data_IF_559813974726
#
_entry.id   IF_559813974726
#
_cell.length_a   1.000
_cell.length_b   1.000
_cell.length_c   1.000
_cell.angle_alpha   90.00
_cell.angle_beta   90.00
_cell.angle_gamma   90.00
#
_symmetry.space_group_name_H-M   'P 1'
#
loop_
_entity.id
_entity.type
_entity.pdbx_description
1 polymer ?
#
# COMPACT_ATOMS: atom_id res chain seq x y z
N UNK A 1 -5.72 -1.21 -26.33
CA UNK A 1 -6.22 -2.90 -26.74
C UNK A 1 -6.70 -3.56 -24.97
N UNK A 2 -7.40 -3.90 -24.52
CA UNK A 2 -7.54 -4.72 -23.12
C UNK A 2 -7.19 -6.09 -24.09
N UNK A 3 -6.05 -6.52 -23.82
CA UNK A 3 -5.72 -7.96 -23.80
C UNK A 3 -6.94 -9.13 -23.00
N UNK A 4 -7.59 -9.48 -24.22
CA UNK A 4 -8.28 -10.20 -23.51
C UNK A 4 -7.82 -11.23 -22.28
N UNK A 5 -7.89 -11.32 -21.16
CA UNK A 5 -7.28 -12.10 -20.01
C UNK A 5 -7.82 -14.13 -20.80
N UNK A 6 -6.98 -14.51 -21.19
CA UNK A 6 -7.37 -15.71 -20.60
C UNK A 6 -6.49 -16.37 -19.78
N UNK A 7 -7.87 -16.84 -18.73
CA UNK A 7 -7.17 -17.58 -17.56
C UNK A 7 -6.57 -18.17 -17.65
N UNK A 8 -6.41 -19.51 -18.46
CA UNK A 8 -5.44 -20.20 -18.77
C UNK A 8 -4.11 -19.57 -18.64
N UNK A 9 -3.75 -18.20 -18.66
CA UNK A 9 -2.30 -17.73 -18.60
C UNK A 9 -2.00 -17.32 -17.78
N UNK A 10 -2.69 -17.51 -16.57
CA UNK A 10 -2.55 -16.85 -15.01
C UNK A 10 -2.08 -18.13 -14.27
N UNK A 11 -0.90 -17.59 -13.78
CA UNK A 11 -0.25 -18.65 -12.28
C UNK A 11 -1.24 -18.58 -11.93
N UNK A 12 -1.28 -19.93 -10.74
CA UNK A 12 -2.38 -20.26 -9.88
C UNK A 12 -1.32 -19.54 -8.74
N UNK A 13 -0.35 -19.40 -8.55
CA UNK A 13 0.73 -19.01 -7.73
C UNK A 13 0.20 -17.66 -7.76
N UNK A 14 -0.13 -16.69 -8.46
CA UNK A 14 0.06 -15.07 -8.63
C UNK A 14 -1.53 -14.56 -7.68
N UNK A 15 -1.98 -15.75 -7.63
CA UNK A 15 -3.74 -15.29 -7.19
C UNK A 15 -3.66 -15.58 -6.03
N UNK A 16 -4.09 -14.56 -5.48
CA UNK A 16 -4.45 -14.83 -3.44
C UNK A 16 -5.66 -14.19 -3.33
N UNK A 17 -6.52 -14.70 -2.94
CA UNK A 17 -7.23 -14.18 -2.26
C UNK A 17 -8.46 -13.21 -3.08
N UNK A 18 -8.64 -13.00 -4.62
CA UNK A 18 -9.11 -12.67 -4.97
C UNK A 18 -8.75 -11.48 -6.11
N UNK A 19 -7.09 -11.26 -5.63
CA UNK A 19 -6.47 -10.85 -6.42
C UNK A 19 -5.77 -11.40 -7.43
N UNK A 20 -4.51 -10.84 -8.27
CA UNK A 20 -3.58 -11.74 -9.49
C UNK A 20 -2.90 -10.49 -9.28
N UNK A 21 -1.56 -11.36 -8.47
CA UNK A 21 -0.39 -10.38 -8.79
C UNK A 21 -0.14 -9.51 -9.79
N UNK A 22 0.28 -8.89 -9.74
CA UNK A 22 0.82 -7.49 -10.63
C UNK A 22 -0.13 -7.45 -12.23
N UNK A 23 -1.83 -7.34 -11.68
CA UNK A 23 -2.65 -6.50 -12.55
C UNK A 23 -2.93 -5.48 -11.79
N UNK A 24 -4.20 -4.39 -12.32
CA UNK A 24 -4.20 -3.41 -11.67
C UNK A 24 -5.75 -3.33 -11.35
N UNK A 25 -5.77 -2.90 -10.09
CA UNK A 25 -7.53 -2.59 -9.61
C UNK A 25 -7.22 -0.95 -9.11
N UNK A 26 -8.32 -0.34 -9.12
CA UNK A 26 -8.81 1.05 -8.45
C UNK A 26 -9.39 0.33 -7.20
N UNK A 27 -9.39 1.62 -6.35
CA UNK A 27 -9.76 1.60 -4.73
C UNK A 27 -11.54 1.02 -4.92
N UNK A 28 -11.99 1.27 -5.66
CA UNK A 28 -13.71 0.87 -5.75
C UNK A 28 -13.25 -0.56 -5.96
N UNK A 29 -12.63 -1.52 -6.73
CA UNK A 29 -12.91 -2.89 -7.12
C UNK A 29 -11.95 -3.58 -6.36
N UNK A 30 -11.03 -3.11 -5.46
CA UNK A 30 -10.43 -3.56 -4.53
C UNK A 30 -11.17 -4.14 -3.23
N UNK A 31 -12.14 -2.70 -3.09
CA UNK A 31 -13.48 -2.67 -1.69
C UNK A 31 -14.35 -3.49 -2.56
N UNK A 32 -14.94 -3.88 -3.46
CA UNK A 32 -15.47 -4.96 -3.89
C UNK A 32 -15.04 -6.46 -3.55
N UNK A 33 -13.94 -6.55 -4.40
CA UNK A 33 -13.37 -7.59 -4.17
C UNK A 33 -13.38 -8.26 -2.48
N UNK A 34 -12.71 -7.26 -1.90
CA UNK A 34 -12.93 -7.32 -0.62
C UNK A 34 -13.85 -7.65 0.20
N UNK A 35 -15.16 -7.65 -0.28
CA UNK A 35 -16.70 -7.92 0.47
C UNK A 35 -16.91 -6.75 1.11
N UNK A 36 -16.71 -5.62 1.35
CA UNK A 36 -16.73 -4.45 1.98
C UNK A 36 -18.29 -3.63 1.68
N UNK A 37 -19.06 -4.28 2.74
CA UNK A 37 -20.27 -3.44 2.60
C UNK A 37 -20.95 -2.25 2.55
N UNK A 38 -19.83 -1.16 2.77
CA UNK A 38 -19.48 0.43 2.62
C UNK A 38 -18.82 0.45 0.98
N UNK A 39 -19.38 1.71 0.37
CA UNK A 39 -18.27 1.72 -1.07
C UNK A 39 -18.17 3.48 -0.77
N UNK A 40 -17.16 3.67 0.08
CA UNK A 40 -16.60 4.70 0.36
C UNK A 40 -16.29 5.35 -0.91
N UNK A 41 -16.35 6.94 -0.65
CA UNK A 41 -15.18 7.49 -2.19
C UNK A 41 -13.55 7.41 -2.00
N UNK A 42 -13.56 6.86 -3.23
CA UNK A 42 -11.72 7.08 -3.44
C UNK A 42 -10.92 7.86 -2.10
N UNK A 43 -11.28 9.21 -1.98
CA UNK A 43 -10.88 10.11 -1.40
C UNK A 43 -10.66 9.93 -0.14
N UNK A 44 -11.57 8.92 0.73
CA UNK A 44 -12.08 8.52 2.11
C UNK A 44 -10.87 7.28 2.15
N UNK A 45 -10.81 6.46 1.42
CA UNK A 45 -9.82 5.43 1.59
C UNK A 45 -8.59 6.03 1.71
N UNK A 46 -8.28 6.57 0.50
CA UNK A 46 -6.68 7.56 1.09
C UNK A 46 -5.60 6.33 0.52
N UNK A 47 -4.64 6.60 1.70
CA UNK A 47 -3.32 5.68 1.17
C UNK A 47 -3.43 4.17 1.68
N UNK A 48 -4.32 4.16 2.54
CA UNK A 48 -5.03 3.35 3.65
C UNK A 48 -6.11 3.29 4.19
N UNK A 49 -7.32 2.28 4.28
CA UNK A 49 -8.22 2.36 5.21
C UNK A 49 -8.97 0.97 5.85
N UNK A 50 -8.63 0.60 7.37
CA UNK A 50 -9.22 -0.80 8.07
C UNK A 50 -10.93 -0.85 7.24
N UNK A 51 -10.97 -2.47 6.91
CA UNK A 51 -12.53 -2.35 7.21
C UNK A 51 -13.07 -2.50 7.73
N UNK A 52 -14.80 -2.33 7.56
CA UNK A 52 -15.53 -1.98 8.81
C UNK A 52 -15.49 -3.53 9.57
N UNK A 53 -15.32 -4.60 9.19
CA UNK A 53 -14.77 -5.55 10.03
C UNK A 53 -13.96 -6.20 10.54
N UNK A 54 -12.64 -5.07 10.48
CA UNK A 54 -11.97 -5.67 10.97
C UNK A 54 -10.91 -6.60 10.55
N UNK A 55 -11.16 -6.89 9.22
CA UNK A 55 -10.24 -8.59 8.61
C UNK A 55 -9.19 -7.56 7.68
N UNK A 56 -9.12 -6.28 7.19
CA UNK A 56 -8.31 -6.12 6.41
C UNK A 56 -7.89 -4.50 6.23
N UNK A 57 -6.74 -4.06 5.70
CA UNK A 57 -6.59 -3.14 5.77
C UNK A 57 -5.51 -3.01 4.33
N UNK A 58 -6.59 -2.85 3.39
CA UNK A 58 -5.18 -2.71 1.88
C UNK A 58 -4.74 -1.30 2.13
N UNK A 59 -3.61 -1.13 1.24
CA UNK A 59 -2.44 -0.10 1.78
C UNK A 59 -2.44 0.09 -0.01
N UNK A 60 -2.43 1.62 -0.36
CA UNK A 60 -2.39 2.24 -1.19
C UNK A 60 -1.06 3.18 -1.93
N UNK A 61 -0.56 2.87 -2.61
CA UNK A 61 1.04 4.03 -2.89
C UNK A 61 0.90 4.05 -4.21
N UNK A 62 1.62 5.79 -4.19
CA UNK A 62 1.35 6.52 -5.56
C UNK A 62 3.24 6.02 -5.45
N UNK A 63 3.84 6.17 -5.72
CA UNK A 63 5.34 5.88 -5.76
C UNK A 63 6.14 7.29 -6.18
N UNK A 64 5.93 7.98 -7.82
CA UNK A 64 6.24 9.50 -7.71
C UNK A 64 5.25 10.22 -7.62
N UNK A 65 5.19 11.30 -6.59
CA UNK A 65 3.95 12.09 -6.60
C UNK A 65 4.11 13.21 -7.03
N UNK A 66 3.31 14.19 -8.14
CA UNK A 66 3.40 15.17 -8.74
C UNK A 66 3.85 16.49 -8.10
N UNK A 67 3.43 16.72 -6.66
CA UNK A 67 3.42 17.46 -5.78
C UNK A 67 4.94 17.17 -4.29
N UNK A 68 5.67 16.60 -5.20
CA UNK A 68 6.99 16.30 -4.14
C UNK A 68 7.65 17.43 -4.41
N UNK A 69 7.74 18.29 -2.49
CA UNK A 69 9.05 19.45 -2.88
C UNK A 69 10.29 18.62 -2.06
N UNK A 70 11.38 19.17 -1.89
CA UNK A 70 12.78 18.50 -1.74
C UNK A 70 12.85 18.13 -0.24
N UNK A 71 12.11 19.06 0.88
CA UNK A 71 11.73 18.60 2.20
C UNK A 71 11.15 17.61 2.73
N UNK A 72 10.21 16.89 1.71
CA UNK A 72 9.40 15.90 2.12
C UNK A 72 9.70 14.78 1.58
N UNK A 73 10.83 14.78 0.84
CA UNK A 73 11.28 13.48 0.19
C UNK A 73 11.72 12.32 1.37
N UNK A 74 12.47 12.56 1.99
CA UNK A 74 13.32 11.81 2.88
C UNK A 74 11.85 11.02 3.92
N UNK A 75 11.16 11.48 3.52
CA UNK A 75 9.28 11.05 4.28
C UNK A 75 8.55 10.36 3.42
N UNK A 76 9.01 10.00 2.36
CA UNK A 76 8.48 9.30 1.02
C UNK A 76 8.64 7.72 0.81
N UNK A 77 7.61 6.81 0.66
CA UNK A 77 7.67 5.57 0.84
C UNK A 77 8.87 5.00 -0.82
N UNK A 78 9.10 3.83 -0.37
CA UNK A 78 10.82 3.85 -0.88
C UNK A 78 10.92 2.21 -1.10
N UNK A 79 10.91 1.81 -2.22
CA UNK A 79 11.88 0.59 -2.23
C UNK A 79 12.85 0.42 -1.49
N UNK A 80 13.32 -0.69 -0.56
CA UNK A 80 14.51 -1.00 -0.04
C UNK A 80 15.06 -2.30 -0.87
N UNK A 81 14.02 -2.79 -1.41
CA UNK A 81 14.35 -4.29 -2.44
C UNK A 81 13.35 -4.77 -2.42
N UNK A 82 13.17 -5.59 -3.60
CA UNK A 82 11.93 -6.14 -4.64
C UNK A 82 10.72 -6.89 -3.48
N UNK A 83 11.19 -6.80 -2.08
CA UNK A 83 10.73 -7.47 -1.62
C UNK A 83 10.12 -6.82 0.03
N UNK A 84 10.80 -5.61 -0.15
CA UNK A 84 10.81 -4.72 1.47
C UNK A 84 10.31 -3.05 0.87
N UNK A 85 9.83 -2.53 0.94
CA UNK A 85 8.52 -1.48 1.02
C UNK A 85 9.19 -0.40 2.02
N UNK A 86 10.20 0.58 2.54
CA UNK A 86 9.78 1.54 3.47
C UNK A 86 8.14 2.87 3.59
N UNK A 87 7.90 2.40 4.65
CA UNK A 87 6.69 3.20 4.26
C UNK A 87 6.12 3.90 5.73
N UNK A 88 5.54 4.84 5.59
CA UNK A 88 4.89 5.69 5.97
C UNK A 88 3.25 6.12 6.92
N UNK A 89 2.94 5.98 7.63
CA UNK A 89 1.47 6.38 8.02
C UNK A 89 1.58 7.36 7.66
N UNK A 90 0.03 7.89 7.75
CA UNK A 90 -0.56 9.43 7.68
C UNK A 90 0.14 10.08 8.65
N UNK A 91 0.10 11.33 8.63
CA UNK A 91 0.74 12.53 9.48
C UNK A 91 -0.31 12.42 10.58
N UNK A 92 0.08 13.03 11.66
CA UNK A 92 -0.69 12.86 12.70
C UNK A 92 -1.24 11.84 13.36
N UNK A 93 -0.47 10.40 13.43
CA UNK A 93 -0.47 9.19 13.66
C UNK A 93 0.52 8.94 15.01
N UNK A 94 0.25 7.81 15.82
CA UNK A 94 1.30 7.39 16.66
C UNK A 94 1.19 5.77 17.03
N UNK A 95 2.36 5.33 17.76
CA UNK A 95 2.38 3.85 17.58
C UNK A 95 0.78 3.38 18.22
N UNK A 96 -0.46 4.33 19.30
CA UNK A 96 -0.71 4.19 19.84
C UNK A 96 -2.53 4.55 19.06
N UNK A 97 -2.23 5.03 17.77
CA UNK A 97 -3.16 5.08 17.08
C UNK A 97 -3.87 3.66 16.74
N UNK A 98 -5.57 4.06 16.57
CA UNK A 98 -5.83 2.12 16.12
C UNK A 98 -5.50 1.75 15.05
N UNK A 99 -5.76 2.80 13.68
CA UNK A 99 -4.97 2.12 12.85
C UNK A 99 -3.71 1.64 12.35
N UNK A 100 -2.97 2.35 13.45
CA UNK A 100 -1.46 1.79 13.46
C UNK A 100 -1.48 0.57 13.58
N UNK A 101 -2.14 0.36 15.01
CA UNK A 101 -2.01 -0.63 15.92
C UNK A 101 -2.31 -2.18 15.24
N UNK A 102 -3.70 -1.83 14.32
CA UNK A 102 -4.16 -2.72 13.66
C UNK A 102 -3.29 -3.58 12.49
N UNK A 103 -2.34 -2.43 11.82
CA UNK A 103 -1.21 -2.64 10.61
C UNK A 103 -0.04 -3.34 11.90
N UNK A 104 -0.25 -2.93 12.71
CA UNK A 104 1.22 -3.74 13.45
C UNK A 104 1.04 -4.80 13.76
N UNK A 105 -0.70 -5.19 14.64
CA UNK A 105 -0.90 -6.01 14.93
C UNK A 105 -0.09 -7.49 14.27
N UNK A 106 0.24 -8.42 14.79
CA UNK A 106 0.87 -9.91 14.31
C UNK A 106 -0.38 -11.05 14.37
N UNK A 107 -1.78 -10.76 14.27
CA UNK A 107 -2.67 -11.60 14.43
C UNK A 107 -2.49 -11.96 12.93
N UNK A 108 -2.54 -13.32 12.74
CA UNK A 108 -2.42 -13.91 11.52
C UNK A 108 -4.06 -14.02 10.55
N UNK A 109 -5.11 -13.84 10.75
CA UNK A 109 -5.98 -13.73 10.13
C UNK A 109 -6.38 -12.30 9.71
N UNK A 110 -5.52 -11.56 9.48
CA UNK A 110 -5.49 -9.84 9.22
C UNK A 110 -4.62 -9.89 7.74
N UNK A 111 -5.12 -9.36 6.68
CA UNK A 111 -4.95 -9.02 5.41
C UNK A 111 -4.55 -7.42 4.92
N UNK A 112 -3.29 -7.46 4.91
CA UNK A 112 -2.79 -5.97 4.70
C UNK A 112 -2.29 -6.63 2.86
N UNK A 113 -3.16 -6.42 1.92
CA UNK A 113 -3.09 -6.25 0.90
C UNK A 113 -2.16 -5.06 -0.04
N UNK A 114 -1.35 -5.16 -0.98
CA UNK A 114 -0.53 -3.78 -1.15
C UNK A 114 -1.19 -3.67 -2.58
N UNK A 115 -1.61 -2.67 -2.69
CA UNK A 115 -1.43 -2.02 -4.22
C UNK A 115 -0.33 -0.62 -4.68
N UNK A 116 0.43 -0.75 -5.67
CA UNK A 116 1.40 0.35 -6.15
C UNK A 116 1.32 0.84 -7.33
N UNK A 117 1.23 2.05 -7.67
CA UNK A 117 0.88 2.79 -8.71
C UNK A 117 2.55 3.71 -9.14
N UNK A 118 3.42 3.59 -10.50
CA UNK A 118 4.07 4.56 -10.21
C UNK A 118 3.83 5.93 -9.88
N UNK A 119 2.78 6.29 -10.60
CA UNK A 119 2.48 7.98 -10.68
C UNK A 119 1.00 8.21 -10.80
N UNK A 120 0.78 9.53 -10.21
CA UNK A 120 -0.52 10.05 -10.81
C UNK A 120 -1.09 9.73 -11.96
N UNK A 121 -0.07 10.17 -13.45
CA UNK A 121 -0.48 9.96 -14.21
C UNK A 121 -1.05 8.97 -15.35
N UNK A 122 -1.21 7.71 -14.31
CA UNK A 122 -1.27 6.47 -14.86
C UNK A 122 -2.63 5.86 -14.51
N UNK A 123 -3.44 7.07 -13.72
CA UNK A 123 -4.68 6.99 -13.52
C UNK A 123 -5.03 6.92 -12.07
N UNK A 124 -6.31 5.81 -12.03
CA UNK A 124 -6.64 5.14 -10.39
C UNK A 124 -6.37 3.92 -9.99
N UNK A 125 -5.78 3.08 -11.70
CA UNK A 125 -5.25 1.89 -10.81
C UNK A 125 -4.33 1.49 -10.33
N UNK A 126 -3.68 0.98 -9.35
CA UNK A 126 -2.70 0.68 -9.07
C UNK A 126 -2.44 -0.83 -9.49
N UNK A 127 -1.34 -1.09 -9.52
CA UNK A 127 -0.78 -2.86 -9.22
C UNK A 127 -1.14 -3.67 -8.04
N UNK A 128 -1.90 -4.62 -7.65
CA UNK A 128 -1.18 -5.65 -6.55
C UNK A 128 -0.59 -6.26 -6.87
N UNK A 129 1.11 -6.16 -5.41
CA UNK A 129 1.91 -6.67 -5.42
C UNK A 129 1.86 -7.71 -4.83
N UNK A 130 0.92 -8.34 -3.79
CA UNK A 130 0.55 -9.15 -2.73
C UNK A 130 0.31 -8.81 -1.31
N UNK A 131 0.25 -9.46 -0.64
CA UNK A 131 0.01 -9.11 0.96
C UNK A 131 1.61 -8.89 1.87
N UNK A 132 1.60 -7.83 2.55
CA UNK A 132 2.71 -7.10 3.29
C UNK A 132 2.11 -7.67 4.34
N UNK A 133 3.83 -8.01 5.84
CA UNK A 133 3.67 -8.23 7.13
C UNK A 133 4.68 -6.60 7.77
N UNK A 134 4.42 -5.92 8.00
CA UNK A 134 5.51 -5.13 8.79
C UNK A 134 6.57 -5.92 9.77
N UNK A 135 7.78 -5.41 9.32
CA UNK A 135 9.01 -6.06 10.33
C UNK A 135 8.60 -5.35 11.41
N UNK A 136 8.41 -5.68 12.69
CA UNK A 136 8.42 -5.66 13.72
C UNK A 136 9.62 -4.96 14.44
N UNK A 137 10.72 -5.19 13.83
CA UNK A 137 12.53 -4.59 14.29
C UNK A 137 12.07 -3.50 13.65
N UNK A 138 11.67 -2.58 12.44
CA UNK A 138 11.56 -1.52 11.95
C UNK A 138 10.63 -0.87 12.38
N UNK A 139 9.49 -0.91 13.07
CA UNK A 139 8.25 -0.17 13.52
C UNK A 139 9.19 1.09 14.15
N UNK A 140 8.65 2.28 13.63
CA UNK A 140 9.17 3.19 14.78
C UNK A 140 8.68 5.06 14.37
N UNK A 141 8.33 5.43 15.78
CA UNK A 141 7.83 6.33 15.66
C UNK A 141 8.47 7.79 15.06
N UNK A 142 7.66 9.08 14.77
CA UNK A 142 9.28 9.84 14.23
C UNK A 142 7.81 10.96 14.19
N UNK A 143 8.96 12.01 13.55
CA UNK A 143 8.37 13.42 13.65
C UNK A 143 9.02 13.81 12.02
N UNK A 144 7.99 14.79 10.75
CA UNK A 144 8.47 15.15 9.95
C UNK A 144 7.67 16.48 9.54
N UNK A 145 8.08 17.38 8.88
CA UNK A 145 7.45 18.51 8.53
C UNK A 145 5.82 18.34 7.68
N UNK A 146 5.31 19.18 8.70
CA UNK A 146 3.87 19.36 8.45
C UNK A 146 3.28 20.99 7.67
N UNK A 147 2.09 21.50 7.95
CA UNK A 147 1.83 22.30 7.28
C UNK A 147 1.96 23.71 8.28
N UNK A 148 2.36 25.13 7.56
CA UNK A 148 2.91 25.95 8.85
C UNK A 148 3.87 25.95 9.77
N UNK A 149 5.22 25.42 9.03
CA UNK A 149 6.04 25.00 9.74
C UNK A 149 5.86 24.41 11.10
N UNK A 150 4.81 23.47 11.61
CA UNK A 150 4.76 22.54 12.21
C UNK A 150 5.22 21.56 12.23
N UNK A 151 6.04 20.43 12.99
CA UNK A 151 6.18 19.03 13.03
C UNK A 151 4.82 18.23 13.37
N UNK A 152 4.86 16.84 12.80
CA UNK A 152 3.86 15.89 12.95
C UNK A 152 4.49 14.84 13.23
N UNK A 153 3.99 13.93 14.02
CA UNK A 153 4.16 12.95 14.13
C UNK A 153 3.44 11.76 13.48
N UNK A 154 4.47 10.76 12.81
CA UNK A 154 4.26 9.71 12.06
C UNK A 154 4.92 8.40 12.51
N UNK A 155 4.23 7.53 11.88
CA UNK A 155 5.08 5.99 12.16
C UNK A 155 5.39 5.41 11.12
N UNK A 156 6.74 5.12 10.71
CA UNK A 156 7.16 4.68 9.89
C UNK A 156 7.61 3.00 10.31
N UNK A 157 7.76 2.12 8.86
CA UNK A 157 8.35 1.01 8.86
C UNK A 157 8.46 0.43 7.68
N UNK A 158 9.16 -0.96 7.40
CA UNK A 158 9.38 -1.53 6.49
C UNK A 158 8.18 -3.06 5.97
N UNK A 159 7.22 -3.06 5.33
CA UNK A 159 6.45 -3.59 4.90
C UNK A 159 7.31 -4.84 3.83
N UNK A 160 7.00 -6.08 4.37
CA UNK A 160 7.78 -7.74 3.48
C UNK A 160 6.57 -7.74 2.98
N UNK A 161 6.87 -8.20 1.39
CA UNK A 161 6.10 -8.60 0.90
C UNK A 161 6.68 -10.46 0.63
N UNK A 162 5.92 -11.35 0.58
CA UNK A 162 6.04 -13.13 0.79
C UNK A 162 6.50 -13.30 -0.16
N UNK A 163 6.80 -12.20 -1.48
CA UNK A 163 7.47 -12.73 -3.13
C UNK A 163 8.44 -11.45 -2.97
N UNK A 164 9.30 -11.36 -4.07
CA UNK A 164 9.81 -10.52 -4.54
C UNK A 164 8.91 -9.84 -5.41
N UNK A 165 8.91 -8.70 -5.92
CA UNK A 165 8.37 -8.00 -7.11
C UNK A 165 8.88 -8.48 -8.55
N UNK A 166 8.09 -8.95 -9.35
CA UNK A 166 8.29 -9.70 -10.80
C UNK A 166 9.36 -8.00 -11.54
N UNK A 167 10.89 -8.61 -11.75
CA UNK A 167 11.57 -7.50 -12.08
C UNK A 167 11.63 -6.51 -12.83
N UNK A 168 10.58 -6.99 -14.46
CA UNK A 168 10.18 -5.60 -15.05
C UNK A 168 9.18 -4.76 -14.32
N UNK A 169 8.47 -5.30 -13.51
CA UNK A 169 7.26 -4.25 -13.13
C UNK A 169 8.38 -3.56 -11.99
N UNK A 170 9.16 -4.31 -11.12
CA UNK A 170 9.96 -3.47 -10.10
C UNK A 170 10.73 -2.34 -10.53
N UNK A 171 11.40 -2.73 -11.93
CA UNK A 171 12.48 -1.29 -12.46
C UNK A 171 11.57 -0.59 -13.16
N UNK A 172 10.47 -0.68 -13.38
CA UNK A 172 9.27 0.33 -13.93
C UNK A 172 8.84 1.00 -13.12
N UNK A 173 8.27 0.44 -11.77
CA UNK A 173 7.85 0.91 -10.61
C UNK A 173 8.93 2.42 -9.93
N UNK A 174 10.20 1.69 -9.58
CA UNK A 174 11.76 2.43 -9.39
C UNK A 174 12.05 3.52 -9.83
N UNK A 175 11.94 3.55 -11.26
CA UNK A 175 12.41 4.41 -12.41
C UNK A 175 11.75 5.50 -12.21
#
# INVERSE_FOLDING_TARGET
MLATLNLWQINPEDFVDGFVRYRKYSRADVLKILGWSENPPAQNVGGYRQSPDGKSCPIFVTYKKDDEIAETIQYKDKFKAPDRLHWFTRSRRTLNSPEVRFITDVRHDQRLPLFVKKSDDEGKAHYYLGEVIPDQGSIEQAQMPGTNDEVVDVVRMDLLLDQPVESALYQYLIE
#
